data_IF_256674002759
#
_entry.id   IF_256674002759
#
_cell.length_a   1.000
_cell.length_b   1.000
_cell.length_c   1.000
_cell.angle_alpha   90.00
_cell.angle_beta   90.00
_cell.angle_gamma   90.00
#
_symmetry.space_group_name_H-M   'P 1'
#
loop_
_entity.id
_entity.type
_entity.pdbx_description
1 polymer ?
#
# COMPACT_ATOMS: atom_id res chain seq x y z
N UNK A 1 -12.60 -37.06 -17.93
CA UNK A 1 -12.43 -36.70 -17.21
C UNK A 1 -11.61 -35.63 -16.71
N UNK A 2 -11.85 -34.40 -17.28
CA UNK A 2 -10.87 -33.58 -17.56
C UNK A 2 -11.00 -32.90 -16.14
N UNK A 3 -9.92 -32.60 -15.47
CA UNK A 3 -9.42 -32.39 -14.17
C UNK A 3 -9.37 -30.93 -14.18
N UNK A 4 -10.20 -29.91 -13.97
CA UNK A 4 -10.49 -28.82 -14.07
C UNK A 4 -9.44 -28.03 -13.13
N UNK A 5 -8.47 -27.42 -13.58
CA UNK A 5 -6.97 -26.94 -12.84
C UNK A 5 -7.33 -25.60 -11.67
N UNK A 6 -7.33 -25.91 -10.40
CA UNK A 6 -7.35 -24.18 -9.54
C UNK A 6 -6.89 -23.31 -10.19
N UNK A 7 -7.96 -22.18 -10.46
CA UNK A 7 -7.44 -21.39 -10.47
C UNK A 7 -6.36 -20.67 -9.69
N UNK A 8 -5.24 -21.00 -9.96
CA UNK A 8 -4.41 -20.22 -8.81
C UNK A 8 -4.00 -19.05 -9.72
N UNK A 9 -4.84 -17.13 -8.98
CA UNK A 9 -4.02 -16.22 -9.12
C UNK A 9 -2.41 -16.34 -8.74
N UNK A 10 -1.75 -16.06 -9.78
CA UNK A 10 -0.66 -15.89 -9.29
C UNK A 10 0.31 -14.59 -8.19
N UNK A 11 0.91 -14.64 -7.32
CA UNK A 11 1.39 -13.40 -6.67
C UNK A 11 1.95 -12.67 -6.91
N UNK A 12 2.61 -12.75 -8.51
CA UNK A 12 3.01 -12.01 -9.36
C UNK A 12 2.20 -10.86 -10.03
N UNK A 13 0.93 -11.57 -10.43
CA UNK A 13 -0.14 -11.09 -11.38
C UNK A 13 -0.95 -10.08 -9.97
N UNK A 14 -1.52 -10.39 -8.65
CA UNK A 14 -1.76 -9.67 -7.57
C UNK A 14 -0.69 -8.83 -7.95
N UNK A 15 0.37 -8.59 -7.58
CA UNK A 15 1.59 -7.70 -7.74
C UNK A 15 1.53 -6.51 -8.58
N UNK A 16 1.38 -6.93 -9.84
CA UNK A 16 1.25 -6.58 -10.91
C UNK A 16 0.46 -5.24 -11.35
N UNK A 17 -1.10 -6.11 -10.83
CA UNK A 17 -2.05 -5.57 -10.85
C UNK A 17 -2.44 -4.27 -9.57
N UNK A 18 -1.76 -4.61 -8.49
CA UNK A 18 -1.97 -3.54 -7.68
C UNK A 18 -0.99 -2.42 -8.06
N UNK A 19 0.40 -2.52 -8.80
CA UNK A 19 1.41 -1.44 -8.99
C UNK A 19 0.44 -0.49 -9.83
N UNK A 20 -0.10 -1.73 -10.85
CA UNK A 20 -0.56 -0.92 -12.36
C UNK A 20 -1.35 -0.05 -11.77
N UNK A 21 -2.41 -0.52 -10.81
CA UNK A 21 -3.71 0.51 -10.15
C UNK A 21 -3.46 2.08 -9.64
N UNK A 22 -2.12 1.59 -8.47
CA UNK A 22 -1.40 3.16 -8.17
C UNK A 22 -0.79 3.67 -8.99
N UNK A 23 0.38 3.15 -10.28
CA UNK A 23 0.69 4.39 -11.23
C UNK A 23 -0.28 5.13 -12.17
N UNK A 24 -1.42 4.55 -12.43
CA UNK A 24 -2.65 5.16 -13.12
C UNK A 24 -2.90 6.47 -12.24
N UNK A 25 -3.33 5.51 -10.79
CA UNK A 25 -3.79 6.67 -9.94
C UNK A 25 -2.58 8.06 -9.68
N UNK A 26 -1.99 7.61 -9.88
CA UNK A 26 -0.67 8.89 -10.13
C UNK A 26 -0.28 9.73 -10.96
N UNK A 27 -0.53 9.20 -11.98
CA UNK A 27 -0.05 9.68 -13.40
C UNK A 27 -1.63 10.32 -13.80
N UNK A 28 -2.74 10.25 -13.23
CA UNK A 28 -4.20 10.73 -13.55
C UNK A 28 -3.96 12.31 -12.62
N UNK A 29 -3.66 12.03 -10.50
CA UNK A 29 -3.29 13.06 -10.09
C UNK A 29 -2.09 14.45 -10.64
N UNK A 30 -1.23 13.71 -11.57
CA UNK A 30 0.02 14.20 -11.42
C UNK A 30 -0.47 15.29 -12.80
N UNK A 31 -0.75 14.56 -13.86
CA UNK A 31 -0.72 15.42 -15.36
C UNK A 31 -2.40 15.09 -15.48
N UNK A 32 -3.45 14.59 -15.43
CA UNK A 32 -4.33 14.68 -15.59
C UNK A 32 -5.25 15.90 -15.86
N UNK A 33 -6.23 15.82 -16.76
CA UNK A 33 -7.23 17.12 -16.42
C UNK A 33 -8.15 17.11 -15.43
N UNK A 34 -8.80 18.18 -14.88
CA UNK A 34 -9.24 18.30 -13.78
C UNK A 34 -10.79 17.14 -13.49
N UNK A 35 -11.08 16.86 -14.17
CA UNK A 35 -12.75 15.95 -14.36
C UNK A 35 -12.05 14.96 -14.30
N UNK A 36 -11.10 14.07 -14.97
CA UNK A 36 -10.07 12.84 -14.94
C UNK A 36 -9.77 12.49 -13.18
N UNK A 37 -9.29 14.05 -12.52
CA UNK A 37 -9.26 13.78 -11.18
C UNK A 37 -10.13 13.83 -10.23
N UNK A 38 -11.03 14.48 -10.51
CA UNK A 38 -12.16 14.00 -9.76
C UNK A 38 -13.35 12.91 -9.94
N UNK A 39 -12.99 12.30 -10.89
CA UNK A 39 -13.64 11.14 -11.34
C UNK A 39 -12.88 9.71 -10.22
N UNK A 40 -11.37 9.99 -10.67
CA UNK A 40 -10.62 9.36 -10.32
C UNK A 40 -10.55 9.55 -8.22
N UNK A 41 -10.58 10.91 -7.72
CA UNK A 41 -10.92 10.71 -6.66
C UNK A 41 -11.53 9.99 -5.60
N UNK A 42 -13.28 10.13 -6.64
CA UNK A 42 -14.23 9.81 -6.30
C UNK A 42 -13.92 8.02 -5.88
N UNK A 43 -13.65 7.49 -7.03
CA UNK A 43 -13.74 5.93 -6.99
C UNK A 43 -12.97 5.56 -7.02
N UNK A 44 -11.27 5.51 -6.88
CA UNK A 44 -10.21 5.13 -6.72
C UNK A 44 -9.34 4.92 -5.07
N UNK A 45 -9.72 6.45 -4.66
CA UNK A 45 -9.44 6.77 -3.55
C UNK A 45 -10.13 6.12 -2.19
N UNK A 46 -11.37 6.12 -2.28
CA UNK A 46 -12.17 5.01 -1.06
C UNK A 46 -11.47 3.55 -1.29
N UNK A 47 -11.15 3.16 -2.44
CA UNK A 47 -10.59 1.65 -2.46
C UNK A 47 -9.35 1.29 -2.63
N UNK A 48 -8.55 2.66 -2.54
CA UNK A 48 -7.29 2.59 -1.75
C UNK A 48 -7.25 2.62 -0.52
N UNK A 49 -7.98 3.44 0.20
CA UNK A 49 -7.95 3.65 1.89
C UNK A 49 -8.70 2.44 2.22
N UNK A 50 -9.98 1.91 1.86
CA UNK A 50 -9.98 0.55 2.18
C UNK A 50 -8.46 -0.64 2.04
N UNK A 51 -7.94 -0.65 1.02
CA UNK A 51 -6.89 -1.98 0.99
C UNK A 51 -5.83 -1.35 2.03
N UNK A 52 -5.76 -0.01 1.76
CA UNK A 52 -4.60 0.23 3.28
C UNK A 52 -4.92 -0.07 4.86
N UNK A 53 -6.63 0.26 5.22
CA UNK A 53 -6.91 0.00 6.49
C UNK A 53 -6.57 -1.56 6.67
N UNK A 54 -7.55 -2.45 5.56
CA UNK A 54 -7.08 -3.93 5.34
C UNK A 54 -5.44 -4.05 6.51
N UNK A 55 -4.41 -3.64 5.17
CA UNK A 55 -3.26 -3.88 5.49
C UNK A 55 -2.91 -3.53 6.45
N UNK A 56 -3.00 -2.02 7.41
CA UNK A 56 -3.02 -1.87 8.78
C UNK A 56 -3.50 -2.44 9.52
N UNK A 57 -4.81 -3.25 9.35
CA UNK A 57 -5.83 -3.87 10.59
C UNK A 57 -4.65 -5.24 10.70
N UNK A 58 -3.89 -5.77 9.49
CA UNK A 58 -3.02 -7.27 10.09
C UNK A 58 -1.72 -6.63 11.56
N UNK A 59 -1.44 -5.52 10.57
CA UNK A 59 -0.47 -4.44 12.14
C UNK A 59 -0.83 -3.51 13.37
N UNK A 60 -0.99 -4.53 14.36
CA UNK A 60 -1.45 -3.96 15.85
C UNK A 60 0.34 -3.85 16.42
N UNK A 61 0.81 -2.51 16.20
CA UNK A 61 1.93 -2.92 17.35
C UNK A 61 1.32 -2.62 18.55
N UNK A 62 2.59 -2.55 19.72
CA UNK A 62 2.37 -2.10 21.09
C UNK A 62 2.48 -0.58 21.02
N UNK A 63 2.64 -0.38 22.15
CA UNK A 63 3.40 1.01 22.59
C UNK A 63 4.74 1.92 22.57
N UNK A 64 5.25 0.21 22.27
CA UNK A 64 6.46 0.82 21.92
C UNK A 64 6.85 0.58 20.11
N UNK A 65 5.67 0.51 19.65
CA UNK A 65 5.84 0.04 18.28
C UNK A 65 6.34 -1.09 17.99
N UNK A 66 6.13 -2.59 18.68
CA UNK A 66 6.23 -3.70 18.33
C UNK A 66 5.15 -4.51 18.06
N UNK A 67 5.36 -4.93 16.74
CA UNK A 67 4.31 -5.95 16.20
C UNK A 67 4.20 -7.12 16.23
N UNK A 68 3.39 -7.52 16.63
CA UNK A 68 3.34 -9.32 16.63
C UNK A 68 3.42 -10.27 15.23
N UNK A 69 2.84 -9.75 14.28
CA UNK A 69 2.89 -9.45 12.82
C UNK A 69 4.01 -9.70 11.99
N UNK A 70 4.88 -8.49 12.38
CA UNK A 70 6.22 -8.77 11.97
C UNK A 70 7.05 -9.77 12.93
N UNK A 71 7.35 -10.93 12.47
CA UNK A 71 8.51 -11.61 12.65
C UNK A 71 9.98 -11.21 12.40
N UNK A 72 10.55 -11.28 13.76
CA UNK A 72 12.22 -11.15 13.79
C UNK A 72 12.88 -12.18 14.51
N UNK A 73 13.81 -12.53 13.74
CA UNK A 73 15.09 -13.82 14.49
C UNK A 73 14.41 -15.15 14.13
N UNK A 74 15.21 -16.35 14.82
CA UNK A 74 14.84 -17.63 14.29
C UNK A 74 13.45 -18.28 14.77
N UNK A 75 12.88 -19.38 13.90
CA UNK A 75 11.44 -19.66 15.10
C UNK A 75 11.57 -19.85 16.14
N UNK A 76 12.13 -20.31 17.02
CA UNK A 76 12.59 -20.57 18.13
C UNK A 76 12.79 -19.64 18.88
N UNK A 77 12.97 -18.26 19.10
CA UNK A 77 13.03 -16.60 19.27
C UNK A 77 12.37 -15.67 18.37
N UNK A 78 11.12 -15.93 18.45
CA UNK A 78 10.69 -15.04 17.43
C UNK A 78 10.22 -13.77 18.37
N UNK A 79 10.60 -12.30 18.66
CA UNK A 79 10.69 -11.17 19.54
C UNK A 79 9.56 -10.15 18.23
N UNK A 80 8.77 -9.49 19.17
CA UNK A 80 8.16 -8.40 18.34
C UNK A 80 9.50 -8.03 17.85
N UNK A 81 9.12 -7.00 16.81
CA UNK A 81 9.93 -6.11 16.26
C UNK A 81 8.94 -4.80 15.88
N UNK A 82 9.76 -3.68 15.73
CA UNK A 82 9.07 -2.54 14.66
C UNK A 82 8.36 -2.71 13.96
N UNK A 83 7.49 -2.03 14.07
CA UNK A 83 6.40 -2.67 12.57
C UNK A 83 6.64 -1.70 11.54
N UNK A 84 7.91 -2.71 10.25
CA UNK A 84 7.78 -2.22 9.20
C UNK A 84 7.06 -1.85 8.53
N UNK A 85 6.06 -2.38 7.92
CA UNK A 85 4.79 -1.44 7.24
C UNK A 85 4.61 -0.81 7.31
N UNK A 86 4.28 -0.51 8.75
CA UNK A 86 3.76 1.39 9.19
C UNK A 86 4.59 1.93 9.16
N UNK A 87 6.42 1.88 9.48
CA UNK A 87 6.86 2.73 9.06
C UNK A 87 7.45 3.31 7.96
N UNK A 88 7.39 2.03 7.43
CA UNK A 88 7.49 2.24 5.65
C UNK A 88 6.63 3.01 5.12
N UNK A 89 5.28 3.14 5.40
CA UNK A 89 4.38 3.49 5.12
C UNK A 89 4.59 5.56 5.82
N UNK A 90 4.71 5.60 6.74
CA UNK A 90 5.43 6.66 7.43
C UNK A 90 6.25 7.29 6.34
N UNK A 91 7.05 7.02 6.30
CA UNK A 91 8.90 7.34 5.53
C UNK A 91 7.63 7.69 4.41
N UNK A 92 7.14 6.98 3.45
CA UNK A 92 6.76 7.05 1.84
C UNK A 92 5.49 8.59 1.78
N UNK A 93 4.57 8.51 2.71
CA UNK A 93 3.52 9.65 3.01
C UNK A 93 4.18 10.63 3.50
N UNK A 94 5.46 11.07 4.28
CA UNK A 94 6.19 12.44 5.13
C UNK A 94 7.43 12.78 3.51
N UNK A 95 7.41 11.51 2.99
CA UNK A 95 8.13 12.00 1.59
C UNK A 95 7.62 12.71 0.37
N UNK A 96 5.97 11.95 0.37
CA UNK A 96 5.30 12.43 -1.05
C UNK A 96 5.24 14.06 -0.32
N UNK A 97 4.81 14.47 0.49
CA UNK A 97 3.91 15.51 1.52
C UNK A 97 5.12 16.58 1.34
N UNK A 98 6.89 16.20 1.49
CA UNK A 98 7.28 17.10 1.26
C UNK A 98 8.10 17.54 -0.08
N UNK A 99 7.88 16.63 -1.01
CA UNK A 99 7.78 16.53 -2.21
C UNK A 99 7.44 17.59 -2.90
N UNK A 100 6.01 17.56 -2.55
CA UNK A 100 4.79 18.43 -3.58
C UNK A 100 5.43 19.98 -3.35
N UNK A 101 5.58 20.32 -2.21
CA UNK A 101 5.91 21.88 -1.75
C UNK A 101 7.08 22.25 -2.51
N UNK A 102 7.73 21.40 -3.48
CA UNK A 102 8.49 22.08 -4.15
C UNK A 102 8.32 22.22 -5.61
N UNK A 103 7.09 21.47 -6.05
CA UNK A 103 6.68 21.62 -7.18
C UNK A 103 5.19 22.51 -7.81
N UNK A 104 4.57 23.14 -6.57
CA UNK A 104 4.19 24.02 -6.19
C UNK A 104 4.40 25.45 -6.71
N UNK A 105 5.73 25.77 -6.58
CA UNK A 105 6.36 27.00 -6.36
C UNK A 105 7.17 27.40 -8.01
N UNK A 106 6.63 26.51 -9.45
CA UNK A 106 7.08 26.88 -10.51
C UNK A 106 5.76 27.59 -10.86
#
# INVERSE_FOLDING_TARGET
>A
MTASKPNYVSYNEIRAGVIARLDRVSDIAEDGEDEAVICVAREEVPALLAGTRALISLHRPDDQGRCRACRGGRWWRRRPVPCRPLLEFQLAVHTASTGRGRHHRR
#
